data_IF_423162099091
#
_entry.id   IF_423162099091
#
_cell.length_a   1.000
_cell.length_b   1.000
_cell.length_c   1.000
_cell.angle_alpha   90.00
_cell.angle_beta   90.00
_cell.angle_gamma   90.00
#
_symmetry.space_group_name_H-M   'P 1'
#
loop_
_entity.id
_entity.type
_entity.pdbx_description
1 polymer ?
#
# COMPACT_ATOMS: atom_id res chain seq x y z
N UNK A 1 -8.82 -45.18 -28.41
CA UNK A 1 -9.46 -44.70 -26.99
C UNK A 1 -10.43 -43.26 -26.93
N UNK A 2 -11.37 -43.30 -26.60
CA UNK A 2 -11.89 -42.09 -25.96
C UNK A 2 -11.44 -41.01 -24.98
N UNK A 3 -11.74 -39.95 -25.28
CA UNK A 3 -12.49 -39.02 -24.35
C UNK A 3 -11.56 -38.65 -22.95
N UNK A 4 -10.02 -38.72 -22.65
CA UNK A 4 -9.13 -38.48 -21.56
C UNK A 4 -9.22 -36.82 -21.90
N UNK A 5 -10.35 -36.25 -21.59
CA UNK A 5 -10.36 -34.37 -21.66
C UNK A 5 -8.78 -34.07 -20.66
N UNK A 6 -7.79 -33.77 -21.86
CA UNK A 6 -6.56 -33.54 -21.10
C UNK A 6 -6.85 -31.80 -20.21
N UNK A 7 -6.97 -32.13 -19.38
CA UNK A 7 -6.81 -31.34 -17.85
C UNK A 7 -5.67 -30.43 -18.27
N UNK A 8 -5.44 -28.83 -18.51
CA UNK A 8 -4.67 -28.19 -18.36
C UNK A 8 -4.55 -26.89 -17.08
N UNK A 9 -3.88 -26.32 -16.77
CA UNK A 9 -4.21 -24.93 -16.24
C UNK A 9 -3.46 -23.68 -16.89
N UNK A 10 -3.96 -22.61 -16.16
CA UNK A 10 -3.51 -21.44 -17.04
C UNK A 10 -2.94 -20.74 -16.09
N UNK A 11 -1.52 -19.94 -16.09
CA UNK A 11 -1.07 -18.81 -14.67
C UNK A 11 -1.11 -17.77 -15.85
N UNK A 12 -0.97 -16.58 -15.20
CA UNK A 12 -1.05 -15.42 -15.57
C UNK A 12 0.65 -14.81 -15.70
N UNK A 13 1.38 -14.37 -16.35
CA UNK A 13 2.79 -13.77 -16.41
C UNK A 13 2.95 -12.08 -15.58
N UNK A 14 3.48 -11.68 -15.36
CA UNK A 14 4.01 -10.44 -15.17
C UNK A 14 3.59 -9.32 -16.37
N UNK A 15 3.79 -9.89 -17.23
CA UNK A 15 3.52 -9.06 -18.38
C UNK A 15 2.34 -9.32 -19.22
N UNK A 16 1.49 -9.75 -18.17
CA UNK A 16 0.06 -9.82 -18.75
C UNK A 16 -0.77 -10.70 -20.08
N UNK A 17 0.65 -11.70 -20.33
CA UNK A 17 0.50 -12.88 -21.30
C UNK A 17 0.03 -14.10 -20.39
N UNK A 18 -0.01 -15.49 -20.43
CA UNK A 18 -0.24 -16.00 -20.15
C UNK A 18 0.63 -17.64 -20.35
N UNK A 19 1.17 -18.50 -19.33
CA UNK A 19 1.44 -19.80 -19.24
C UNK A 19 0.70 -21.07 -19.46
N UNK A 20 0.61 -21.95 -19.88
CA UNK A 20 -0.35 -23.20 -19.97
C UNK A 20 0.62 -23.88 -18.98
N UNK A 21 0.18 -24.95 -18.06
CA UNK A 21 0.67 -26.16 -17.37
C UNK A 21 0.05 -27.58 -17.80
N UNK A 22 0.53 -28.28 -18.42
CA UNK A 22 -0.02 -29.88 -18.32
C UNK A 22 1.61 -30.70 -18.21
N UNK A 23 0.89 -31.74 -17.16
CA UNK A 23 1.74 -32.87 -17.17
C UNK A 23 2.97 -32.68 -16.16
N UNK A 24 3.14 -31.84 -15.75
CA UNK A 24 4.75 -30.47 -15.05
C UNK A 24 5.41 -30.12 -15.83
N UNK A 25 5.12 -29.67 -17.44
CA UNK A 25 5.56 -28.88 -18.21
C UNK A 25 4.68 -27.42 -17.89
N UNK A 26 5.71 -26.79 -18.32
CA UNK A 26 5.34 -24.81 -18.39
C UNK A 26 5.70 -25.02 -19.78
N UNK A 27 4.72 -24.30 -20.54
CA UNK A 27 4.41 -23.44 -21.98
C UNK A 27 4.16 -22.38 -22.23
N UNK A 28 4.81 -21.51 -22.60
CA UNK A 28 4.78 -20.09 -23.08
C UNK A 28 3.58 -19.88 -24.39
N UNK A 29 3.08 -18.83 -24.32
CA UNK A 29 1.69 -18.71 -25.72
C UNK A 29 3.47 -18.19 -26.97
N UNK A 30 2.85 -19.04 -28.28
CA UNK A 30 4.23 -18.69 -28.90
C UNK A 30 2.77 -17.75 -30.30
N UNK A 31 2.22 -18.74 -30.65
CA UNK A 31 0.79 -17.81 -32.01
C UNK A 31 -0.47 -18.06 -31.17
N UNK A 32 -1.03 -17.09 -31.65
CA UNK A 32 -2.63 -17.05 -31.30
C UNK A 32 -3.37 -16.11 -32.49
N UNK A 33 -4.00 -17.11 -32.94
CA UNK A 33 -5.23 -16.71 -34.09
C UNK A 33 -6.86 -17.18 -33.61
N UNK A 34 -7.32 -15.90 -33.29
CA UNK A 34 -8.55 -15.86 -32.92
C UNK A 34 -9.03 -16.84 -31.65
N UNK A 35 -9.63 -18.40 -31.72
CA UNK A 35 -9.68 -19.01 -30.24
C UNK A 35 -9.04 -19.71 -30.32
N UNK A 36 -7.77 -19.75 -30.79
CA UNK A 36 -6.59 -20.92 -31.46
C UNK A 36 -5.63 -20.55 -30.46
N UNK A 37 -4.60 -21.42 -29.73
CA UNK A 37 -3.44 -20.98 -29.43
C UNK A 37 -2.33 -21.87 -29.27
N UNK A 38 -1.46 -21.35 -29.75
CA UNK A 38 -0.15 -22.48 -29.85
C UNK A 38 0.51 -22.39 -28.66
N UNK A 39 1.04 -22.76 -27.90
CA UNK A 39 1.77 -23.21 -26.66
C UNK A 39 3.09 -23.70 -27.08
N UNK A 40 4.42 -23.30 -26.73
CA UNK A 40 6.08 -23.53 -26.66
C UNK A 40 6.31 -24.38 -25.46
N UNK A 41 7.04 -25.13 -25.16
CA UNK A 41 7.49 -25.27 -23.90
C UNK A 41 8.81 -24.20 -23.57
N UNK A 42 8.59 -23.98 -22.35
CA UNK A 42 9.65 -22.99 -22.01
C UNK A 42 11.00 -23.17 -21.89
N UNK A 43 11.59 -24.53 -21.93
CA UNK A 43 13.01 -24.65 -22.37
C UNK A 43 13.32 -24.60 -24.03
N UNK A 44 14.56 -23.87 -23.74
CA UNK A 44 14.82 -23.09 -24.90
C UNK A 44 15.55 -24.48 -26.31
N UNK A 45 15.77 -25.68 -25.24
CA UNK A 45 15.93 -26.65 -25.86
C UNK A 45 15.30 -27.70 -26.18
N UNK A 46 14.02 -27.45 -25.79
CA UNK A 46 12.79 -27.87 -25.85
C UNK A 46 12.01 -27.43 -27.46
N UNK A 47 11.67 -28.77 -28.23
CA UNK A 47 10.12 -28.02 -29.46
C UNK A 47 9.11 -28.79 -28.98
N UNK A 48 8.72 -29.21 -27.93
CA UNK A 48 7.48 -29.67 -27.41
C UNK A 48 6.34 -28.35 -28.00
N UNK A 49 5.28 -28.69 -28.16
CA UNK A 49 4.13 -27.95 -28.61
C UNK A 49 2.52 -28.31 -28.16
N UNK A 50 1.93 -27.45 -27.94
CA UNK A 50 0.51 -27.70 -27.28
C UNK A 50 -0.53 -26.58 -27.95
N UNK A 51 -1.52 -27.51 -28.44
CA UNK A 51 -2.56 -26.33 -29.01
C UNK A 51 -3.73 -26.38 -27.98
N UNK A 52 -4.38 -24.75 -27.58
CA UNK A 52 -5.34 -24.95 -27.33
C UNK A 52 -6.86 -24.21 -28.04
N UNK A 53 -8.36 -24.60 -27.82
CA UNK A 53 -9.30 -23.68 -28.62
C UNK A 53 -9.98 -23.52 -27.63
N UNK A 54 -10.15 -22.51 -27.05
CA UNK A 54 -11.32 -22.03 -25.94
C UNK A 54 -10.63 -22.62 -24.47
N UNK A 55 -9.15 -22.72 -24.92
CA UNK A 55 -8.35 -22.66 -23.36
C UNK A 55 -8.97 -24.56 -23.44
N UNK A 56 -9.09 -24.94 -24.49
CA UNK A 56 -9.36 -26.71 -23.94
C UNK A 56 -8.45 -27.07 -25.56
N UNK A 57 -7.32 -27.94 -24.53
CA UNK A 57 -6.98 -29.06 -25.46
C UNK A 57 -6.86 -29.32 -26.64
N UNK A 58 -6.59 -28.79 -27.97
CA UNK A 58 -6.92 -29.29 -29.19
C UNK A 58 -6.25 -29.97 -30.31
N UNK A 59 -4.39 -30.05 -29.88
CA UNK A 59 -3.56 -30.71 -30.75
C UNK A 59 -2.75 -30.94 -29.60
N UNK A 60 -1.79 -31.93 -29.41
CA UNK A 60 -0.78 -32.16 -28.73
C UNK A 60 0.53 -32.16 -29.95
N UNK A 61 1.70 -31.43 -29.90
CA UNK A 61 2.29 -31.77 -30.87
C UNK A 61 3.58 -32.64 -30.86
N UNK A 62 5.09 -31.94 -30.84
CA UNK A 62 6.40 -32.51 -30.57
C UNK A 62 6.18 -32.81 -28.82
N UNK A 63 6.77 -34.00 -28.92
CA UNK A 63 6.88 -34.75 -27.04
C UNK A 63 8.25 -33.95 -26.33
N UNK A 64 8.20 -33.89 -25.60
CA UNK A 64 9.27 -33.35 -24.74
C UNK A 64 10.35 -34.42 -24.65
N UNK A 65 11.81 -33.40 -24.54
CA UNK A 65 12.93 -34.15 -25.03
C UNK A 65 13.23 -33.96 -23.09
N UNK A 66 12.99 -33.56 -22.24
CA UNK A 66 13.36 -33.81 -20.85
C UNK A 66 12.53 -34.19 -19.87
N UNK A 67 13.32 -34.13 -18.78
CA UNK A 67 11.74 -34.94 -17.80
C UNK A 67 10.76 -33.56 -17.03
N UNK A 68 9.65 -33.68 -17.12
CA UNK A 68 8.73 -32.74 -16.33
C UNK A 68 9.52 -32.19 -15.17
N UNK A 69 9.10 -30.90 -15.03
CA UNK A 69 9.82 -29.97 -13.62
C UNK A 69 8.43 -29.74 -12.94
N UNK A 70 8.22 -30.67 -11.81
CA UNK A 70 7.11 -30.19 -11.31
C UNK A 70 7.58 -28.78 -10.10
N UNK A 71 8.55 -29.11 -9.23
CA UNK A 71 8.84 -28.28 -8.07
C UNK A 71 9.08 -26.87 -9.35
N UNK A 72 9.18 -26.68 -10.27
CA UNK A 72 9.09 -25.12 -11.07
C UNK A 72 7.84 -24.93 -11.40
N UNK A 73 7.42 -25.78 -11.94
CA UNK A 73 5.47 -25.72 -11.62
C UNK A 73 4.89 -24.75 -10.54
N UNK A 74 5.54 -25.76 -9.77
CA UNK A 74 4.44 -25.39 -7.97
C UNK A 74 5.15 -23.78 -7.71
N UNK A 75 6.18 -23.64 -7.99
CA UNK A 75 7.15 -22.48 -7.28
C UNK A 75 6.00 -21.62 -8.26
N UNK A 76 6.34 -21.50 -9.66
CA UNK A 76 4.77 -20.54 -10.44
C UNK A 76 3.89 -20.28 -9.59
N UNK A 77 3.53 -21.49 -9.46
CA UNK A 77 1.94 -21.34 -8.76
C UNK A 77 1.65 -20.93 -7.66
N UNK A 78 2.90 -21.16 -6.57
CA UNK A 78 3.03 -19.78 -5.31
C UNK A 78 2.98 -18.57 -5.95
N UNK A 79 3.82 -17.80 -6.63
CA UNK A 79 3.88 -17.19 -6.93
C UNK A 79 2.96 -16.53 -7.64
N UNK A 80 2.06 -16.91 -8.38
CA UNK A 80 0.94 -16.28 -9.21
C UNK A 80 0.13 -16.51 -7.87
N UNK A 81 -0.29 -17.19 -6.58
CA UNK A 81 -0.89 -16.45 -5.55
C UNK A 81 -0.62 -15.62 -4.95
N UNK A 82 0.75 -15.75 -4.93
CA UNK A 82 1.27 -13.95 -4.45
C UNK A 82 0.86 -12.92 -4.95
N UNK A 83 1.03 -12.79 -6.40
CA UNK A 83 0.55 -11.33 -7.37
C UNK A 83 -1.08 -11.65 -7.20
N UNK A 84 -2.13 -12.79 -7.12
CA UNK A 84 -3.38 -12.62 -7.19
C UNK A 84 -3.84 -12.05 -6.01
N UNK A 85 -2.96 -12.38 -4.79
CA UNK A 85 -3.40 -11.48 -3.83
C UNK A 85 -2.95 -10.00 -3.29
N UNK A 86 -1.90 -9.83 -4.25
CA UNK A 86 -1.17 -8.08 -4.53
C UNK A 86 -2.04 -7.41 -5.25
N UNK A 87 -2.99 -8.01 -5.98
CA UNK A 87 -4.15 -7.14 -6.85
C UNK A 87 -5.44 -7.33 -6.33
N UNK A 88 -5.53 -8.04 -4.72
CA UNK A 88 -6.84 -8.14 -3.92
C UNK A 88 -6.76 -7.62 -2.88
N UNK A 89 -6.05 -7.63 -2.23
CA UNK A 89 -6.02 -7.45 -0.78
C UNK A 89 -4.68 -6.21 -0.41
N UNK A 90 -5.38 -5.61 0.64
CA UNK A 90 -4.11 -4.63 1.53
C UNK A 90 -3.27 -4.64 1.82
N UNK A 91 -3.05 -6.37 2.57
CA UNK A 91 -1.93 -6.98 3.61
C UNK A 91 -0.59 -6.41 2.75
N UNK A 92 0.53 -5.86 3.86
CA UNK A 92 1.63 -5.45 3.32
C UNK A 92 2.06 -6.85 2.17
N UNK A 93 2.70 -6.20 1.26
CA UNK A 93 3.43 -7.63 0.27
C UNK A 93 4.17 -8.03 1.18
N UNK A 94 5.60 -8.01 1.50
CA UNK A 94 6.08 -9.05 2.67
C UNK A 94 5.47 -9.75 3.73
N UNK A 95 3.93 -9.27 4.23
CA UNK A 95 3.36 -10.48 4.58
C UNK A 95 2.57 -11.51 3.81
N UNK A 96 2.08 -11.16 2.75
CA UNK A 96 1.40 -11.86 1.75
C UNK A 96 2.60 -13.00 1.41
N UNK A 97 4.10 -12.27 1.07
CA UNK A 97 5.15 -13.56 0.32
C UNK A 97 5.07 -14.17 1.52
N UNK A 98 5.50 -13.72 3.11
CA UNK A 98 5.78 -14.86 3.46
C UNK A 98 4.52 -15.72 4.30
N UNK A 99 3.41 -15.38 4.26
CA UNK A 99 2.27 -16.41 4.30
C UNK A 99 1.96 -17.44 3.46
N UNK A 100 2.08 -16.69 1.82
CA UNK A 100 2.20 -18.15 1.06
C UNK A 100 3.48 -19.01 0.86
N UNK A 101 4.74 -18.85 1.31
CA UNK A 101 5.69 -19.35 1.61
C UNK A 101 5.72 -20.38 2.84
N UNK A 102 4.77 -19.87 3.44
CA UNK A 102 4.63 -20.78 4.98
C UNK A 102 3.36 -21.60 5.07
N UNK A 103 2.83 -21.55 3.56
CA UNK A 103 1.83 -22.94 3.46
C UNK A 103 2.38 -23.86 3.14
N UNK A 104 3.82 -23.41 2.29
CA UNK A 104 4.66 -24.38 1.61
C UNK A 104 5.22 -25.60 2.96
N UNK A 105 5.77 -24.70 3.99
CA UNK A 105 6.15 -25.07 5.12
C UNK A 105 5.29 -26.09 5.55
N UNK A 106 4.31 -25.81 5.81
CA UNK A 106 3.17 -26.56 6.49
C UNK A 106 2.87 -28.00 6.05
N UNK A 107 2.94 -27.93 4.64
CA UNK A 107 2.83 -29.38 3.67
C UNK A 107 3.90 -30.47 4.27
N UNK A 108 3.40 -31.59 3.91
CA UNK A 108 4.43 -32.56 4.27
C UNK A 108 6.09 -32.44 3.72
N UNK A 109 6.67 -32.19 4.66
CA UNK A 109 7.51 -32.15 3.98
C UNK A 109 8.61 -33.26 3.66
N UNK A 110 8.28 -33.14 2.08
CA UNK A 110 9.05 -34.53 1.51
C UNK A 110 10.07 -34.22 0.04
N UNK A 111 10.20 -34.56 -0.14
CA UNK A 111 11.74 -34.28 -1.60
C UNK A 111 10.90 -33.53 -2.71
N UNK A 112 9.48 -33.25 -2.88
CA UNK A 112 9.42 -32.03 -4.23
C UNK A 112 8.97 -31.66 -3.03
N UNK A 113 8.64 -30.94 -1.83
CA UNK A 113 8.40 -29.77 -1.35
C UNK A 113 9.53 -28.99 -0.84
N UNK A 114 10.77 -30.25 -0.92
CA UNK A 114 12.59 -29.62 -0.40
C UNK A 114 12.71 -29.03 -1.58
N UNK A 115 12.35 -29.52 -2.87
CA UNK A 115 12.46 -28.97 -4.21
C UNK A 115 12.31 -27.55 -4.42
N UNK A 116 10.45 -27.40 -4.51
CA UNK A 116 9.87 -26.63 -4.66
C UNK A 116 10.42 -25.43 -3.84
N UNK A 117 10.87 -25.81 -2.87
CA UNK A 117 11.20 -24.48 -1.62
C UNK A 117 13.06 -24.34 -2.29
N UNK A 118 13.69 -25.01 -2.73
CA UNK A 118 14.76 -24.61 -4.11
C UNK A 118 14.60 -23.94 -4.65
N UNK A 119 13.66 -24.06 -5.33
CA UNK A 119 13.48 -23.39 -6.83
C UNK A 119 12.56 -21.88 -6.46
N UNK A 120 12.13 -21.68 -5.28
CA UNK A 120 11.70 -20.56 -5.22
C UNK A 120 12.15 -19.17 -4.70
N UNK A 121 12.18 -18.69 -5.59
CA UNK A 121 13.14 -17.15 -5.52
C UNK A 121 13.12 -16.37 -4.38
N UNK A 122 13.70 -15.63 -3.87
CA UNK A 122 13.92 -14.52 -2.93
C UNK A 122 12.69 -13.40 -2.54
N UNK A 123 12.02 -12.95 -1.92
CA UNK A 123 11.07 -12.07 -2.02
C UNK A 123 11.92 -10.90 -2.86
N UNK A 124 13.40 -10.03 -2.05
CA UNK A 124 13.80 -9.12 -2.68
C UNK A 124 14.34 -9.20 -3.94
N UNK A 125 14.45 -10.50 -4.98
CA UNK A 125 14.32 -10.86 -6.34
C UNK A 125 13.40 -10.06 -7.08
N UNK A 126 11.84 -10.81 -6.06
CA UNK A 126 10.42 -10.56 -6.69
C UNK A 126 10.24 -8.90 -6.20
N UNK A 127 10.61 -7.98 -5.23
CA UNK A 127 9.99 -7.46 -4.41
C UNK A 127 9.50 -6.48 -5.94
N UNK A 128 10.27 -5.77 -6.74
CA UNK A 128 9.79 -4.69 -7.56
C UNK A 128 8.65 -4.97 -8.13
N UNK A 129 8.80 -6.73 -8.93
CA UNK A 129 7.46 -6.79 -9.50
C UNK A 129 6.37 -7.16 -8.86
N UNK A 130 6.52 -7.34 -7.51
CA UNK A 130 5.17 -7.64 -6.57
C UNK A 130 4.47 -6.41 -6.30
N UNK A 131 5.38 -5.02 -6.16
CA UNK A 131 4.84 -4.12 -5.99
C UNK A 131 4.48 -3.18 -7.64
N UNK A 132 4.72 -3.36 -8.34
CA UNK A 132 4.31 -2.91 -9.71
C UNK A 132 3.24 -3.68 -9.98
N UNK A 133 2.92 -5.11 -9.79
CA UNK A 133 1.78 -5.46 -9.76
C UNK A 133 0.61 -4.74 -9.08
N UNK A 134 0.67 -4.35 -7.36
CA UNK A 134 0.06 -3.86 -6.94
C UNK A 134 -0.20 -2.04 -7.49
N UNK A 135 0.89 -1.71 -7.78
CA UNK A 135 0.61 -0.39 -8.09
C UNK A 135 0.04 -0.11 -9.27
N UNK A 136 -0.08 -1.14 -10.25
CA UNK A 136 -1.41 -0.92 -11.16
C UNK A 136 -2.59 -0.80 -10.82
N UNK A 137 -3.32 -1.40 -9.81
CA UNK A 137 -4.27 -1.14 -9.35
C UNK A 137 -4.89 0.27 -8.95
N UNK A 138 -3.92 1.53 -8.83
CA UNK A 138 -3.73 2.37 -8.35
C UNK A 138 -3.97 3.77 -9.30
N UNK A 139 -4.38 4.71 -9.57
CA UNK A 139 -4.30 5.97 -10.61
C UNK A 139 -3.08 6.37 -10.60
N UNK A 140 -2.60 6.92 -11.47
CA UNK A 140 -0.76 7.37 -11.64
C UNK A 140 -1.16 8.52 -10.71
N UNK A 141 0.07 8.81 -10.11
CA UNK A 141 0.52 10.06 -9.04
C UNK A 141 0.23 11.38 -9.74
N UNK A 142 -0.71 11.84 -9.57
CA UNK A 142 -0.92 12.97 -9.87
C UNK A 142 0.73 14.33 -10.15
N UNK A 143 1.10 14.86 -10.83
CA UNK A 143 2.34 15.98 -10.67
C UNK A 143 2.07 17.49 -10.05
N UNK A 144 0.89 17.36 -10.06
CA UNK A 144 0.00 18.73 -9.24
C UNK A 144 -0.65 18.75 -8.53
N UNK A 145 -1.27 19.37 -7.56
CA UNK A 145 -2.18 19.23 -6.55
C UNK A 145 -3.80 19.68 -7.24
N UNK A 146 -4.25 20.21 -8.15
CA UNK A 146 -5.13 20.34 -9.01
C UNK A 146 -5.88 19.32 -9.28
N UNK A 147 -4.79 18.63 -10.02
CA UNK A 147 -4.85 16.84 -10.58
C UNK A 147 -5.12 16.10 -9.60
N UNK A 148 -4.97 16.26 -8.27
CA UNK A 148 -5.51 15.43 -7.47
C UNK A 148 -6.81 14.60 -7.23
N UNK A 149 -7.41 13.54 -7.78
CA UNK A 149 -8.91 13.43 -8.13
C UNK A 149 -8.91 12.11 -6.60
N UNK A 150 -9.40 12.42 -5.80
CA UNK A 150 -9.64 11.43 -5.02
C UNK A 150 -11.35 10.71 -4.52
N UNK A 151 -11.96 9.64 -4.94
CA UNK A 151 -13.21 9.45 -5.66
C UNK A 151 -13.30 7.73 -4.75
N UNK A 152 -14.39 7.33 -4.81
CA UNK A 152 -14.73 5.94 -4.59
C UNK A 152 -13.96 5.87 -3.21
N UNK A 153 -13.27 4.32 -3.19
CA UNK A 153 -12.31 3.78 -2.39
C UNK A 153 -11.53 4.70 -1.41
N UNK A 154 -10.48 5.93 -2.14
CA UNK A 154 -9.80 6.57 -2.02
C UNK A 154 -10.34 7.65 -0.84
N UNK A 155 -11.88 7.97 -1.18
CA UNK A 155 -12.25 8.65 -0.26
C UNK A 155 -12.42 7.72 1.39
N UNK A 156 -12.73 6.65 1.68
CA UNK A 156 -13.26 5.47 2.76
C UNK A 156 -12.22 4.91 3.65
N UNK A 157 -12.32 4.42 4.23
CA UNK A 157 -11.50 3.38 5.30
C UNK A 157 -11.91 2.35 4.64
N UNK A 158 -11.08 1.13 5.27
CA UNK A 158 -11.48 -0.26 4.73
C UNK A 158 -13.02 -0.75 5.33
N UNK A 159 -13.53 0.28 6.20
CA UNK A 159 -14.66 -0.92 6.53
C UNK A 159 -15.59 0.23 5.56
N UNK A 160 -15.21 0.90 4.93
CA UNK A 160 -16.11 1.79 4.06
C UNK A 160 -16.80 3.11 4.58
N UNK A 161 -16.09 3.85 5.86
CA UNK A 161 -16.26 5.30 6.84
C UNK A 161 -15.91 6.40 5.62
N UNK A 162 -16.51 7.43 5.80
CA UNK A 162 -16.14 8.22 4.99
C UNK A 162 -14.45 8.87 6.28
N UNK A 163 -13.40 9.17 4.68
CA UNK A 163 -12.26 9.51 5.76
C UNK A 163 -11.87 10.66 5.16
N UNK A 164 -11.80 11.22 4.29
CA UNK A 164 -12.12 12.16 3.18
C UNK A 164 -12.90 13.37 3.56
N UNK A 165 -12.71 13.75 5.16
CA UNK A 165 -13.64 15.07 5.26
C UNK A 165 -13.08 16.79 4.54
N UNK A 166 -12.49 17.10 4.41
CA UNK A 166 -11.91 18.31 3.74
C UNK A 166 -10.99 17.99 2.46
N UNK A 167 -11.23 18.46 1.28
CA UNK A 167 -10.86 18.65 0.02
C UNK A 167 -10.57 20.39 -0.20
N UNK A 168 -9.59 21.01 0.24
CA UNK A 168 -10.24 22.64 -0.16
C UNK A 168 -8.98 22.92 -0.65
N UNK A 169 -9.35 24.31 -1.84
CA UNK A 169 -8.63 24.63 -2.25
C UNK A 169 -8.12 24.21 -4.08
N UNK A 170 -7.20 24.88 -4.74
CA UNK A 170 -6.73 24.58 -5.77
C UNK A 170 -5.16 23.97 -5.97
N UNK A 171 -4.72 25.19 -6.51
CA UNK A 171 -2.98 25.41 -5.96
C UNK A 171 -2.67 24.90 -4.84
N UNK A 172 -3.39 25.57 -3.55
CA UNK A 172 -3.15 25.44 -2.54
C UNK A 172 -4.24 24.32 -1.92
N UNK A 173 -4.16 23.59 -2.49
CA UNK A 173 -5.59 21.91 -2.07
C UNK A 173 -4.25 21.70 -0.61
N UNK A 174 -5.94 21.63 0.10
CA UNK A 174 -5.09 20.67 1.49
C UNK A 174 -6.17 19.67 1.80
N UNK A 175 -5.83 18.74 2.25
CA UNK A 175 -6.98 17.83 2.84
C UNK A 175 -7.10 17.29 3.86
N UNK A 176 -8.03 16.57 4.45
CA UNK A 176 -8.23 16.63 6.05
C UNK A 176 -8.66 14.71 6.01
N UNK A 177 -8.26 13.82 6.71
CA UNK A 177 -8.71 12.97 6.60
C UNK A 177 -8.85 12.12 8.09
N UNK A 178 -10.26 12.09 8.59
CA UNK A 178 -10.61 11.42 10.00
C UNK A 178 -12.02 11.33 9.56
N UNK A 179 -12.35 10.16 10.97
CA UNK A 179 -13.72 9.63 10.81
C UNK A 179 -14.37 10.13 12.27
N UNK A 180 -15.68 9.81 12.00
CA UNK A 180 -16.66 10.28 12.85
C UNK A 180 -16.28 9.59 14.44
N UNK A 181 -15.91 8.76 14.20
CA UNK A 181 -15.15 8.16 15.64
C UNK A 181 -13.92 9.02 16.11
N UNK A 182 -13.29 9.25 15.36
CA UNK A 182 -11.94 10.03 15.58
C UNK A 182 -11.78 11.62 16.35
N UNK A 183 -13.26 11.88 15.20
CA UNK A 183 -13.49 13.31 15.78
C UNK A 183 -14.38 13.23 17.23
N UNK A 184 -14.83 12.03 17.33
CA UNK A 184 -15.53 11.89 18.76
C UNK A 184 -14.38 12.18 20.03
N UNK A 185 -13.13 11.05 19.73
CA UNK A 185 -12.33 10.73 20.86
C UNK A 185 -11.39 12.37 20.79
N UNK A 186 -11.46 12.79 19.71
CA UNK A 186 -10.29 13.98 19.36
C UNK A 186 -11.24 15.51 20.28
N UNK A 187 -12.16 15.48 20.31
CA UNK A 187 -13.35 16.63 20.78
C UNK A 187 -13.35 16.07 22.71
N UNK A 188 -13.15 15.03 22.53
CA UNK A 188 -13.58 14.96 24.22
C UNK A 188 -12.22 15.07 25.00
N UNK A 189 -10.68 14.89 24.40
CA UNK A 189 -9.66 15.19 24.49
C UNK A 189 -9.32 16.83 24.89
N UNK A 190 -8.83 16.59 26.37
CA UNK A 190 -8.13 17.70 27.53
C UNK A 190 -6.98 18.48 26.52
N UNK A 191 -6.60 17.32 26.38
CA UNK A 191 -5.10 17.56 25.70
C UNK A 191 -4.74 17.30 24.24
N UNK A 192 -4.64 17.66 23.08
CA UNK A 192 -4.18 17.50 21.39
C UNK A 192 -2.69 17.57 21.66
N UNK A 193 -2.39 16.37 20.83
CA UNK A 193 -0.86 16.44 20.00
C UNK A 193 -0.55 16.91 18.93
N UNK A 194 0.09 17.41 18.66
CA UNK A 194 0.04 17.85 17.02
C UNK A 194 1.80 17.65 16.37
N UNK A 195 2.21 17.00 15.13
CA UNK A 195 3.05 16.46 14.82
C UNK A 195 3.00 17.02 13.32
N UNK A 196 4.34 17.27 12.88
CA UNK A 196 4.47 17.63 10.92
C UNK A 196 5.67 16.69 10.93
N UNK A 197 5.46 15.86 9.78
CA UNK A 197 6.45 15.30 9.35
C UNK A 197 6.65 15.21 8.03
N UNK A 198 8.16 15.94 6.97
CA UNK A 198 8.59 16.45 6.11
C UNK A 198 8.82 15.44 5.01
N UNK A 199 9.48 14.37 5.66
CA UNK A 199 10.21 13.42 4.61
C UNK A 199 9.61 12.67 4.00
N UNK A 200 8.57 12.35 4.30
CA UNK A 200 7.43 11.19 4.43
C UNK A 200 6.22 12.09 3.53
N UNK A 201 6.32 13.41 2.77
CA UNK A 201 5.01 14.21 2.56
C UNK A 201 5.29 13.60 0.82
N UNK A 202 4.14 13.38 0.11
CA UNK A 202 3.91 13.22 -1.17
C UNK A 202 4.76 14.66 -1.66
N UNK A 203 5.47 14.64 -2.90
CA UNK A 203 6.34 15.56 -3.45
C UNK A 203 5.48 16.94 -3.37
N UNK A 204 3.89 17.16 -3.82
CA UNK A 204 3.53 18.09 -3.80
C UNK A 204 3.15 18.14 -2.65
N UNK A 205 2.80 18.07 -1.27
CA UNK A 205 3.38 18.82 -0.28
C UNK A 205 4.22 18.79 0.62
N UNK A 206 4.08 19.75 1.08
CA UNK A 206 5.27 20.62 2.64
C UNK A 206 5.39 19.93 3.67
N UNK A 207 4.42 19.12 4.42
CA UNK A 207 4.26 17.81 5.18
C UNK A 207 2.78 17.33 5.55
N UNK A 208 3.04 16.03 6.47
CA UNK A 208 1.72 15.45 6.63
C UNK A 208 1.51 15.83 7.87
N UNK A 209 0.94 16.70 8.32
CA UNK A 209 0.45 17.23 9.95
C UNK A 209 -0.59 16.31 10.48
N UNK A 210 -0.13 15.89 11.43
CA UNK A 210 -1.09 14.88 12.07
C UNK A 210 -1.70 15.61 13.90
N UNK A 211 -2.99 15.10 14.12
CA UNK A 211 -3.31 15.40 15.37
C UNK A 211 -3.62 14.18 15.91
N UNK A 212 -2.70 13.96 17.48
CA UNK A 212 -3.06 12.87 18.14
C UNK A 212 -3.43 13.17 19.29
N UNK A 213 -4.29 12.57 20.41
CA UNK A 213 -4.76 12.26 21.36
C UNK A 213 -4.95 10.95 22.26
N UNK A 214 -4.94 11.09 23.66
CA UNK A 214 -5.35 9.81 24.22
C UNK A 214 -6.60 9.36 24.26
N UNK A 215 -6.58 7.81 23.86
CA UNK A 215 -7.88 7.20 23.60
C UNK A 215 -7.43 6.26 24.85
N UNK A 216 -7.85 6.12 26.35
CA UNK A 216 -7.73 5.36 27.47
C UNK A 216 -6.47 5.86 27.49
N UNK A 217 -5.70 4.16 27.87
CA UNK A 217 -3.93 4.88 28.44
C UNK A 217 -3.07 4.74 27.18
N UNK A 218 -3.49 4.86 25.52
CA UNK A 218 -2.58 4.77 24.35
C UNK A 218 -3.33 6.19 23.82
N UNK A 219 -2.08 6.87 22.98
CA UNK A 219 -2.05 7.87 22.17
C UNK A 219 -2.09 7.48 20.96
N UNK A 220 -3.15 7.58 20.04
CA UNK A 220 -3.21 7.81 18.71
C UNK A 220 -3.46 8.53 17.88
N UNK A 221 -2.73 8.81 16.21
CA UNK A 221 -3.55 9.49 15.81
C UNK A 221 -4.91 9.75 15.41
N UNK A 222 -5.71 10.58 15.30
CA UNK A 222 -6.80 11.34 14.99
C UNK A 222 -7.32 11.77 13.83
N UNK A 223 -6.37 12.50 13.60
CA UNK A 223 -6.49 13.25 12.08
C UNK A 223 -4.91 13.20 11.28
N UNK A 224 -5.43 13.53 10.09
CA UNK A 224 -4.23 13.47 8.92
C UNK A 224 -4.19 14.40 7.94
N UNK A 225 -3.24 15.03 7.80
CA UNK A 225 -3.30 16.21 6.88
C UNK A 225 -2.43 16.41 5.92
N UNK A 226 -2.87 16.70 4.50
CA UNK A 226 -1.59 17.15 3.67
C UNK A 226 -1.88 18.47 3.25
N UNK A 227 -0.55 19.29 4.13
CA UNK A 227 -0.62 20.74 4.03
C UNK A 227 0.01 21.38 2.63
N UNK A 228 -0.15 22.06 2.27
CA UNK A 228 0.09 22.85 0.69
C UNK A 228 1.75 23.55 1.38
N UNK A 229 2.13 23.92 2.52
CA UNK A 229 2.77 25.20 3.11
C UNK A 229 2.63 25.29 4.53
N UNK A 230 3.88 25.33 4.88
CA UNK A 230 3.97 25.38 6.74
C UNK A 230 4.27 27.16 6.71
N UNK A 231 3.18 27.86 6.91
CA UNK A 231 3.02 29.03 6.97
C UNK A 231 1.58 29.29 8.16
N UNK A 232 1.96 30.11 8.48
CA UNK A 232 0.62 30.36 9.84
C UNK A 232 -0.83 30.02 9.09
N UNK A 233 -0.75 31.06 7.97
CA UNK A 233 -2.27 31.15 7.15
C UNK A 233 -2.45 29.28 6.45
N UNK A 234 -1.91 28.97 6.33
CA UNK A 234 -2.41 27.13 5.66
C UNK A 234 -2.50 26.85 7.58
N UNK A 235 -1.87 26.98 8.66
CA UNK A 235 -2.42 25.99 9.57
C UNK A 235 -3.52 26.62 9.85
N UNK A 236 -3.66 28.15 10.03
CA UNK A 236 -4.95 28.91 10.70
C UNK A 236 -6.13 27.93 9.92
N UNK A 237 -5.81 28.21 8.69
CA UNK A 237 -6.97 27.46 7.66
C UNK A 237 -7.12 26.08 8.07
N UNK A 238 -6.58 25.02 8.40
CA UNK A 238 -6.52 23.88 8.87
C UNK A 238 -7.40 23.82 9.85
N UNK A 239 -7.07 23.98 10.78
CA UNK A 239 -7.64 24.00 12.36
C UNK A 239 -9.17 24.90 12.14
N UNK A 240 -9.25 26.11 11.54
CA UNK A 240 -11.03 26.12 10.81
C UNK A 240 -11.87 25.07 10.44
N UNK A 241 -10.99 24.50 9.27
CA UNK A 241 -11.47 23.22 8.29
C UNK A 241 -12.01 22.55 9.37
N UNK A 242 -10.63 21.85 10.05
CA UNK A 242 -11.58 20.87 11.31
C UNK A 242 -12.29 20.94 12.02
N UNK A 243 -12.13 22.90 12.71
CA UNK A 243 -13.65 23.09 13.78
C UNK A 243 -14.60 22.77 12.75
N UNK A 244 -14.87 23.43 11.46
CA UNK A 244 -16.09 23.23 10.76
C UNK A 244 -16.36 21.53 10.33
N UNK A 245 -15.45 20.76 10.51
CA UNK A 245 -16.12 19.49 10.46
C UNK A 245 -16.35 18.70 11.35
N UNK A 246 -15.79 18.92 12.90
CA UNK A 246 -15.96 18.51 13.86
C UNK A 246 -17.66 19.14 14.26
N UNK A 247 -18.17 20.61 14.18
CA UNK A 247 -19.43 21.50 13.96
C UNK A 247 -20.38 20.49 13.50
N UNK A 248 -19.96 20.59 12.00
CA UNK A 248 -20.88 19.22 11.05
C UNK A 248 -21.30 17.88 11.42
N UNK A 249 -20.53 17.47 12.14
CA UNK A 249 -20.87 16.08 12.82
C UNK A 249 -21.10 16.53 14.50
N UNK A 250 -21.88 17.81 14.49
CA UNK A 250 -22.29 18.28 16.11
C UNK A 250 -21.47 17.94 17.29
N UNK A 251 -20.34 17.78 17.31
CA UNK A 251 -18.97 17.93 18.10
C UNK A 251 -18.33 19.66 17.81
N UNK A 252 -17.83 19.59 19.10
CA UNK A 252 -16.97 21.31 19.27
C UNK A 252 -15.76 20.56 19.45
N UNK A 253 -14.72 21.28 18.44
CA UNK A 253 -13.09 20.81 18.69
C UNK A 253 -13.03 22.18 19.27
N UNK A 254 -12.62 22.00 20.46
CA UNK A 254 -12.08 23.13 21.71
C UNK A 254 -11.41 22.63 22.88
N UNK A 255 -9.77 21.78 22.25
CA UNK A 255 -8.95 21.65 23.14
C UNK A 255 -8.53 22.77 24.12
N UNK A 256 -8.15 22.09 25.31
CA UNK A 256 -8.00 23.06 26.66
C UNK A 256 -6.68 23.09 26.65
N UNK A 257 -5.52 22.27 26.38
CA UNK A 257 -4.20 22.38 26.13
C UNK A 257 -3.85 21.61 24.74
N UNK A 258 -2.32 22.44 24.21
CA UNK A 258 -2.35 22.24 22.86
C UNK A 258 -0.73 21.45 22.70
N UNK A 259 -0.28 20.25 22.72
CA UNK A 259 1.05 20.45 22.48
C UNK A 259 1.96 20.31 21.11
N UNK A 260 2.41 21.04 20.77
CA UNK A 260 3.49 20.78 19.32
C UNK A 260 4.67 21.32 19.25
N UNK A 261 5.39 20.90 18.67
CA UNK A 261 6.88 21.67 18.26
C UNK A 261 7.04 23.14 18.47
N UNK A 262 8.21 23.60 18.10
CA UNK A 262 8.21 25.09 18.38
C UNK A 262 9.09 25.61 16.89
N UNK A 263 7.43 24.92 15.99
CA UNK A 263 7.69 25.82 14.74
C UNK A 263 6.87 26.84 14.88
N UNK A 264 7.26 28.24 14.73
CA UNK A 264 6.54 29.63 15.21
C UNK A 264 5.24 29.52 14.51
N UNK A 265 5.07 28.89 13.07
CA UNK A 265 4.10 29.26 12.09
C UNK A 265 2.72 28.53 12.99
N UNK A 266 3.20 27.18 13.22
CA UNK A 266 2.39 26.51 13.84
C UNK A 266 1.64 27.07 15.17
N UNK A 267 2.30 27.08 16.25
CA UNK A 267 2.23 27.68 17.27
C UNK A 267 1.07 29.39 17.27
N UNK A 268 1.69 30.30 16.01
CA UNK A 268 0.84 31.33 16.33
C UNK A 268 -0.92 30.76 15.59
N UNK A 269 -0.88 30.03 14.94
CA UNK A 269 -1.88 29.70 14.18
C UNK A 269 -2.68 29.23 15.05
N UNK A 270 -2.16 28.75 16.42
CA UNK A 270 -2.99 27.52 17.53
C UNK A 270 -3.62 29.05 18.21
N UNK A 271 -2.77 30.07 18.60
CA UNK A 271 -3.18 31.05 19.17
C UNK A 271 -3.62 31.52 18.71
N UNK A 272 -4.15 31.74 17.63
CA UNK A 272 -4.83 32.50 16.63
C UNK A 272 -6.67 31.46 16.71
N UNK A 273 -6.38 30.67 16.64
CA UNK A 273 -7.74 29.85 16.38
C UNK A 273 -8.22 29.67 18.07
N UNK A 274 -7.32 29.28 18.69
CA UNK A 274 -7.71 28.59 20.26
C UNK A 274 -6.82 29.34 21.38
N UNK A 275 -7.50 30.78 21.36
CA UNK A 275 -7.04 31.73 21.71
C UNK A 275 -6.91 31.60 23.81
N UNK A 276 -7.68 30.71 23.78
CA UNK A 276 -7.52 29.97 25.58
C UNK A 276 -7.31 28.86 25.60
N UNK A 277 -6.97 28.29 24.64
CA UNK A 277 -5.90 26.80 25.00
C UNK A 277 -4.58 27.54 25.30
N UNK A 278 -3.95 26.08 26.42
CA UNK A 278 -2.67 26.52 26.68
C UNK A 278 -1.53 25.89 25.82
N UNK A 279 -0.98 26.59 25.06
CA UNK A 279 0.35 25.85 24.45
C UNK A 279 1.09 25.17 25.58
N UNK A 280 1.78 23.96 24.89
CA UNK A 280 2.98 23.42 25.59
C UNK A 280 3.72 22.55 24.34
N UNK A 281 4.79 23.07 24.53
CA UNK A 281 6.29 22.66 23.45
C UNK A 281 6.28 20.86 24.13
N UNK A 282 6.58 20.34 22.83
CA UNK A 282 6.93 19.16 22.61
C UNK A 282 8.10 18.41 23.30
N UNK A 283 8.45 18.05 24.39
CA UNK A 283 9.78 17.52 25.39
C UNK A 283 10.43 16.59 24.21
N UNK A 284 9.98 15.89 23.17
CA UNK A 284 10.76 15.47 22.81
C UNK A 284 11.23 15.83 21.82
N UNK A 285 10.78 17.07 21.64
CA UNK A 285 11.82 17.37 19.59
C UNK A 285 12.67 18.74 21.02
N UNK A 286 12.01 19.15 21.92
CA UNK A 286 13.47 19.79 23.22
C UNK A 286 14.33 19.25 23.41
N UNK A 287 14.27 18.18 23.99
CA UNK A 287 15.62 17.57 24.24
C UNK A 287 16.37 16.72 23.13
N UNK A 288 15.71 16.58 21.70
CA UNK A 288 16.56 15.98 20.57
C UNK A 288 17.65 17.57 20.22
N UNK A 289 16.49 18.71 20.48
CA UNK A 289 17.27 20.27 19.50
C UNK A 289 18.53 20.17 20.85
N UNK A 290 18.38 20.41 22.51
CA UNK A 290 19.42 19.97 23.31
C UNK A 290 20.67 18.89 22.73
N UNK A 291 20.21 17.80 22.48
CA UNK A 291 21.12 16.70 22.52
C UNK A 291 22.21 17.32 20.72
N UNK A 292 21.11 17.91 19.80
CA UNK A 292 22.15 17.78 19.05
C UNK A 292 23.12 19.07 19.13
N UNK A 293 22.54 20.22 19.81
CA UNK A 293 23.63 21.58 20.27
C UNK A 293 24.57 20.67 21.35
N UNK A 294 24.45 20.03 22.26
CA UNK A 294 25.65 18.84 22.50
C UNK A 294 26.63 18.29 22.15
N UNK A 295 26.10 18.06 20.09
CA UNK A 295 26.87 17.08 20.23
C UNK A 295 27.57 18.52 19.12
N UNK A 296 27.49 19.77 18.79
CA UNK A 296 28.33 20.88 18.41
C UNK A 296 29.18 21.08 19.06
N UNK A 297 29.27 20.93 20.53
CA UNK A 297 30.37 21.61 21.80
C UNK A 297 31.16 19.83 21.72
N UNK A 298 31.01 18.89 21.23
CA UNK A 298 31.84 17.74 21.73
C UNK A 298 32.69 17.54 20.55
N UNK A 299 32.86 18.00 19.32
CA UNK A 299 34.14 18.21 18.48
C UNK A 299 34.62 19.12 18.77
N UNK A 300 35.00 19.94 19.74
CA UNK A 300 36.14 20.82 20.61
C UNK A 300 36.76 20.21 21.97
#
# INVERSE_FOLDING_TARGET
MAGAMLHVEFLETSRGGRHLIWNGYTHRQNNKRDTWISWKCIDRNCRATLCTRNDVPSKIGQPHNHLPDHASVNSRKILESVRSRCRSETTPIPSIYDEEITKLRDAPWDAQTLETAQKLPTFESKRSSLYRTRHKLYPGIPNTRPRIQLEGKFRQTTSREPFLQAEDGDINKLLIFTTAENLRQLCTADTVYCDGTFYTAPPMFDSIFTIHAFVGTAMFPLVYSLLPQRDADCYIRFFNLLKNIANQHNLNFHPDRVSLDFECASRNAVSHVFPNAELKGCLFHYAKAIWKKTQEYSQL
#
